data_IF_425724968954
#
_entry.id   IF_425724968954
#
_cell.length_a   1.000
_cell.length_b   1.000
_cell.length_c   1.000
_cell.angle_alpha   90.00
_cell.angle_beta   90.00
_cell.angle_gamma   90.00
#
_symmetry.space_group_name_H-M   'P 1'
#
loop_
_entity.id
_entity.type
_entity.pdbx_description
1 polymer ?
#
# COMPACT_ATOMS: atom_id res chain seq x y z
N UNK A 1 13.05 -2.89 -3.48
CA UNK A 1 12.56 -1.28 -3.87
C UNK A 1 11.31 -1.72 -3.53
N UNK A 2 10.47 -0.09 -2.07
CA UNK A 2 9.48 -0.21 -2.14
C UNK A 2 8.84 0.56 -2.71
N UNK A 3 7.18 -0.25 -3.33
CA UNK A 3 6.63 0.81 -4.53
C UNK A 3 5.18 1.18 -3.85
N UNK A 4 4.61 2.11 -3.80
CA UNK A 4 3.25 2.70 -2.93
C UNK A 4 2.80 2.93 -4.55
N UNK A 5 1.37 2.43 -4.05
CA UNK A 5 0.32 2.48 -5.69
C UNK A 5 -1.05 3.05 -5.09
N UNK A 6 -1.72 3.47 -5.79
CA UNK A 6 -3.45 3.46 -5.31
C UNK A 6 -3.87 4.03 -4.48
N UNK A 7 -3.23 4.93 -4.21
CA UNK A 7 -3.56 5.90 -3.15
C UNK A 7 -4.77 6.67 -3.10
N UNK A 8 -5.44 6.31 -1.76
CA UNK A 8 -6.85 6.97 -1.88
C UNK A 8 -7.07 7.53 -0.20
N UNK A 9 -7.36 8.74 -0.75
CA UNK A 9 -7.25 9.46 0.80
C UNK A 9 -8.53 9.97 1.23
N UNK A 10 -9.13 10.71 2.56
CA UNK A 10 -10.24 10.68 3.02
C UNK A 10 -10.84 11.30 2.24
N UNK A 11 -12.59 11.45 2.27
CA UNK A 11 -12.98 12.04 1.17
C UNK A 11 -13.69 13.16 2.22
N UNK A 12 -13.92 14.56 1.21
CA UNK A 12 -14.65 16.17 1.93
C UNK A 12 -15.07 15.85 3.28
N UNK A 13 -16.25 14.80 3.16
CA UNK A 13 -16.91 14.59 4.33
C UNK A 13 -16.32 13.58 5.31
N UNK A 14 -15.34 12.97 5.11
CA UNK A 14 -14.49 12.60 6.15
C UNK A 14 -13.52 13.12 7.30
N UNK A 15 -13.21 14.70 6.28
CA UNK A 15 -12.42 15.33 6.66
C UNK A 15 -13.28 16.39 7.67
N UNK A 16 -14.31 16.97 7.48
CA UNK A 16 -15.03 17.39 8.13
C UNK A 16 -15.32 16.85 9.55
N UNK A 17 -15.68 15.44 9.32
CA UNK A 17 -15.90 14.68 11.06
C UNK A 17 -14.57 14.41 11.48
N UNK A 18 -13.62 14.21 10.82
CA UNK A 18 -11.96 14.31 11.21
C UNK A 18 -11.89 15.53 12.55
N UNK A 19 -12.17 16.82 11.55
CA UNK A 19 -11.86 18.33 12.21
C UNK A 19 -12.62 18.50 13.47
N UNK A 20 -14.47 17.95 13.27
CA UNK A 20 -15.21 17.92 14.12
C UNK A 20 -14.64 17.19 15.85
N UNK A 21 -14.32 16.09 14.76
CA UNK A 21 -13.60 15.07 16.34
C UNK A 21 -12.46 15.35 16.97
N UNK A 22 -11.62 16.04 16.39
CA UNK A 22 -10.43 16.81 17.07
C UNK A 22 -11.12 18.02 17.48
N UNK A 23 -11.88 18.55 17.29
CA UNK A 23 -12.16 19.93 17.57
C UNK A 23 -13.16 19.79 19.46
N UNK A 24 -13.56 18.55 19.50
CA UNK A 24 -14.58 17.77 20.05
C UNK A 24 -14.53 18.44 21.85
N UNK A 25 -12.73 17.79 22.00
CA UNK A 25 -12.42 17.78 23.51
C UNK A 25 -12.23 19.61 23.96
N UNK A 26 -12.26 20.74 23.25
CA UNK A 26 -12.02 21.71 23.61
C UNK A 26 -13.46 22.52 23.67
N UNK A 27 -14.48 21.49 22.47
CA UNK A 27 -15.66 22.21 22.37
C UNK A 27 -15.58 23.73 21.48
N UNK A 28 -14.71 23.51 20.64
CA UNK A 28 -14.23 24.66 20.01
C UNK A 28 -14.41 24.37 18.48
N UNK A 29 -15.85 23.95 17.94
CA UNK A 29 -16.56 24.09 16.72
C UNK A 29 -16.06 25.51 15.63
N UNK A 30 -16.40 26.13 16.72
CA UNK A 30 -16.59 27.78 16.49
C UNK A 30 -15.41 28.64 15.63
N UNK A 31 -14.41 27.78 16.44
CA UNK A 31 -12.48 28.28 15.42
C UNK A 31 -12.33 27.36 14.36
N UNK A 32 -12.87 26.81 13.97
CA UNK A 32 -12.73 26.31 12.87
C UNK A 32 -13.02 27.10 11.55
N UNK A 33 -11.95 26.30 10.72
CA UNK A 33 -11.93 27.64 9.80
C UNK A 33 -12.09 26.84 8.05
N UNK A 34 -12.42 25.50 8.54
CA UNK A 34 -12.08 24.82 7.51
C UNK A 34 -13.47 24.43 6.79
N UNK A 35 -13.67 24.87 5.58
CA UNK A 35 -14.50 24.90 4.66
C UNK A 35 -14.93 24.64 2.93
N UNK A 36 -15.71 25.02 2.29
CA UNK A 36 -16.10 25.22 1.11
C UNK A 36 -15.36 26.38 0.33
N UNK A 37 -14.40 26.65 -0.42
CA UNK A 37 -14.56 27.94 -0.79
C UNK A 37 -14.45 27.64 -2.11
N UNK A 38 -14.83 28.68 -3.11
CA UNK A 38 -14.30 28.96 -4.62
C UNK A 38 -12.83 29.22 -5.07
N UNK A 39 -12.64 28.52 -5.85
CA UNK A 39 -11.12 28.60 -6.70
C UNK A 39 -11.52 28.95 -7.79
N UNK A 40 -10.91 30.55 -8.25
CA UNK A 40 -10.54 31.01 -9.33
C UNK A 40 -9.71 30.13 -10.19
N UNK A 41 -9.82 30.14 -11.40
CA UNK A 41 -8.82 29.51 -12.24
C UNK A 41 -7.77 30.75 -12.27
N UNK A 42 -6.61 30.12 -11.74
CA UNK A 42 -5.36 31.37 -12.13
C UNK A 42 -5.38 32.07 -13.44
N UNK A 43 -5.84 32.82 -13.68
CA UNK A 43 -5.16 34.09 -15.08
C UNK A 43 -6.89 34.30 -15.51
N UNK A 44 -8.25 34.31 -15.26
CA UNK A 44 -9.08 34.98 -15.41
C UNK A 44 -9.53 36.08 -14.82
N UNK A 45 -9.64 37.21 -15.51
CA UNK A 45 -9.83 38.23 -14.65
C UNK A 45 -11.27 38.59 -14.09
N UNK A 46 -11.25 38.72 -12.74
CA UNK A 46 -12.86 38.66 -11.78
C UNK A 46 -13.63 39.44 -12.65
N UNK A 47 -13.41 40.01 -13.34
CA UNK A 47 -14.76 41.11 -14.03
C UNK A 47 -15.38 40.55 -15.56
N UNK A 48 -14.88 38.96 -15.86
CA UNK A 48 -15.56 38.74 -17.55
C UNK A 48 -15.58 36.92 -16.68
N UNK A 49 -15.31 36.60 -15.59
CA UNK A 49 -15.78 35.45 -14.22
C UNK A 49 -17.15 35.10 -15.03
N UNK A 50 -17.65 34.55 -15.97
CA UNK A 50 -19.24 34.23 -16.62
C UNK A 50 -19.20 33.16 -15.03
N UNK A 51 -19.93 33.08 -14.20
CA UNK A 51 -20.44 31.70 -13.48
C UNK A 51 -20.34 30.52 -13.37
N UNK A 52 -19.86 29.89 -14.52
CA UNK A 52 -19.74 28.55 -15.08
C UNK A 52 -18.44 27.79 -14.75
N UNK A 53 -17.71 28.40 -14.21
CA UNK A 53 -16.29 28.37 -14.02
C UNK A 53 -15.69 28.02 -12.61
N UNK A 54 -16.57 28.13 -11.49
CA UNK A 54 -15.75 28.18 -10.34
C UNK A 54 -15.61 27.12 -9.95
N UNK A 55 -14.47 26.09 -9.40
CA UNK A 55 -14.56 25.00 -9.15
C UNK A 55 -14.51 25.32 -7.49
N UNK A 56 -15.83 24.66 -6.55
CA UNK A 56 -16.06 24.76 -5.25
C UNK A 56 -15.46 23.66 -4.64
N UNK A 57 -13.85 23.66 -3.81
CA UNK A 57 -13.31 22.90 -3.45
C UNK A 57 -13.13 23.28 -1.85
N UNK A 58 -13.55 21.84 -1.19
CA UNK A 58 -13.29 21.78 0.42
C UNK A 58 -11.28 22.30 1.04
N UNK A 59 -11.64 22.65 1.42
CA UNK A 59 -10.22 23.31 1.94
C UNK A 59 -9.79 23.11 3.33
N UNK A 60 -9.25 22.64 3.91
CA UNK A 60 -8.61 23.24 5.40
C UNK A 60 -8.14 24.22 5.82
N UNK A 61 -8.69 25.02 6.86
CA UNK A 61 -8.01 26.50 7.43
C UNK A 61 -6.98 26.27 7.83
N UNK A 62 -6.26 27.33 8.02
CA UNK A 62 -5.00 27.79 8.91
C UNK A 62 -5.04 27.19 10.16
N UNK A 63 -6.03 27.20 11.03
CA UNK A 63 -6.60 27.33 12.49
C UNK A 63 -6.65 26.02 12.63
N UNK A 64 -7.52 25.24 11.93
CA UNK A 64 -7.29 23.59 11.69
C UNK A 64 -6.11 22.99 11.91
N UNK A 65 -5.52 23.42 10.49
CA UNK A 65 -3.92 22.92 10.24
C UNK A 65 -2.52 23.64 11.72
N UNK A 66 -2.62 24.28 12.12
CA UNK A 66 -2.15 24.56 13.43
C UNK A 66 -2.66 23.87 14.53
N UNK A 67 -3.48 23.53 14.83
CA UNK A 67 -4.49 22.98 15.95
C UNK A 67 -3.87 21.34 15.60
N UNK A 68 -4.05 20.92 14.51
CA UNK A 68 -3.62 19.76 14.39
C UNK A 68 -2.26 19.18 14.69
N UNK A 69 -1.08 20.29 13.95
CA UNK A 69 0.62 20.15 14.55
C UNK A 69 0.69 20.30 15.86
N UNK A 70 -0.16 21.42 16.44
CA UNK A 70 0.06 21.01 17.96
C UNK A 70 -0.79 19.76 18.36
N UNK A 71 -1.16 18.97 18.69
CA UNK A 71 -2.13 18.14 18.83
C UNK A 71 -1.08 16.69 18.59
N UNK A 72 -0.62 16.72 17.28
CA UNK A 72 -0.19 15.61 17.47
C UNK A 72 1.61 15.77 18.08
N UNK A 73 2.24 17.40 18.00
CA UNK A 73 3.39 17.52 19.14
C UNK A 73 2.88 17.35 20.34
N UNK A 74 1.59 17.41 21.11
CA UNK A 74 1.39 16.91 22.51
C UNK A 74 1.45 15.93 22.44
N UNK A 75 1.59 14.52 22.12
CA UNK A 75 2.13 12.88 22.05
C UNK A 75 0.56 12.08 21.84
N UNK A 76 1.21 11.46 21.66
CA UNK A 76 0.02 10.11 21.73
C UNK A 76 -2.14 10.12 22.03
N UNK A 77 -2.10 10.50 23.54
CA UNK A 77 -3.54 11.05 23.98
C UNK A 77 -4.04 12.16 22.99
N UNK A 78 -3.73 12.89 22.60
CA UNK A 78 -3.64 14.06 21.72
C UNK A 78 -4.14 13.67 20.24
N UNK A 79 -3.42 13.21 19.64
CA UNK A 79 -3.47 13.09 18.55
C UNK A 79 -4.22 12.24 17.81
N UNK A 80 -5.14 11.64 18.94
CA UNK A 80 -6.27 10.51 18.29
C UNK A 80 -7.17 10.56 17.01
N UNK A 81 -6.76 12.20 16.66
CA UNK A 81 -7.85 12.25 15.52
C UNK A 81 -7.34 12.02 14.60
N UNK A 82 -6.17 11.62 14.28
CA UNK A 82 -5.40 11.32 13.46
C UNK A 82 -6.01 9.35 12.94
N UNK A 83 -6.69 8.93 13.86
CA UNK A 83 -7.10 7.38 13.73
C UNK A 83 -8.51 7.51 13.20
N UNK A 84 -8.75 9.00 12.89
CA UNK A 84 -10.22 8.82 12.00
C UNK A 84 -9.32 9.52 10.49
N UNK A 85 -8.90 9.70 10.12
CA UNK A 85 -8.19 9.79 9.04
C UNK A 85 -7.60 8.32 8.08
N UNK A 86 -8.56 7.67 7.29
CA UNK A 86 -8.22 5.94 6.87
C UNK A 86 -7.41 6.97 5.39
N UNK A 87 -6.49 6.00 5.41
CA UNK A 87 -5.72 6.12 4.15
C UNK A 87 -5.84 4.70 3.52
N UNK A 88 -5.87 4.38 2.42
CA UNK A 88 -5.85 2.89 1.55
C UNK A 88 -4.96 3.42 0.97
N UNK A 89 -3.82 2.21 0.51
CA UNK A 89 -2.71 1.69 -0.51
C UNK A 89 -2.55 0.75 -0.85
N UNK A 90 -1.79 0.51 -2.41
CA UNK A 90 -1.14 -0.73 -2.17
C UNK A 90 0.33 -0.50 -1.92
N UNK A 91 0.99 -1.66 -1.13
CA UNK A 91 2.45 -1.46 -1.04
C UNK A 91 2.91 -2.83 -1.88
N UNK A 92 4.24 -2.69 -2.43
CA UNK A 92 5.03 -3.73 -2.86
C UNK A 92 6.15 -3.39 -2.79
N UNK A 93 6.18 -4.22 -1.66
CA UNK A 93 7.72 -4.51 -0.91
C UNK A 93 8.33 -6.05 -0.92
N UNK A 94 9.64 -5.92 -0.52
CA UNK A 94 10.32 -7.04 0.44
C UNK A 94 9.48 -7.93 1.78
N UNK A 95 9.31 -8.95 1.80
CA UNK A 95 8.74 -9.68 2.47
C UNK A 95 9.44 -9.33 3.89
N UNK A 96 10.53 -8.76 4.29
CA UNK A 96 11.42 -8.19 5.83
C UNK A 96 10.42 -6.96 6.24
N UNK A 97 10.04 -6.15 5.05
CA UNK A 97 9.57 -5.10 5.28
C UNK A 97 8.19 -5.38 6.05
N UNK A 98 7.12 -6.48 5.45
CA UNK A 98 5.80 -6.67 5.96
C UNK A 98 6.05 -7.01 7.15
N UNK A 99 7.25 -7.87 7.81
CA UNK A 99 7.78 -8.14 9.09
C UNK A 99 7.85 -7.17 10.33
N UNK A 100 8.10 -6.38 9.97
CA UNK A 100 8.18 -4.80 10.41
C UNK A 100 6.53 -4.21 10.70
N UNK A 101 5.99 -4.00 9.84
CA UNK A 101 4.67 -3.39 9.26
C UNK A 101 3.79 -3.97 10.07
N UNK A 102 3.67 -5.39 10.35
CA UNK A 102 2.89 -6.38 10.83
C UNK A 102 2.89 -5.82 12.34
N UNK A 103 3.76 -5.54 13.08
CA UNK A 103 4.31 -4.38 14.13
C UNK A 103 3.52 -3.75 14.80
N UNK A 104 3.54 -2.65 13.82
CA UNK A 104 1.96 -1.62 13.93
C UNK A 104 0.63 -2.03 13.95
N UNK A 105 -0.11 -2.99 14.95
CA UNK A 105 -1.46 -3.51 14.58
C UNK A 105 -2.35 -2.35 15.14
N UNK A 106 -2.08 -1.11 15.63
CA UNK A 106 -2.78 -0.17 16.09
C UNK A 106 -3.60 0.69 14.61
N UNK A 107 -4.35 0.24 14.14
CA UNK A 107 -5.36 1.57 13.13
C UNK A 107 -4.84 1.13 11.97
N UNK A 108 -4.04 -0.35 11.37
CA UNK A 108 -3.19 -0.87 10.34
C UNK A 108 -4.04 -2.45 10.08
N UNK A 109 -4.64 -2.37 9.08
CA UNK A 109 -5.20 -3.51 8.59
C UNK A 109 -4.23 -3.87 7.19
N UNK A 110 -4.25 -4.97 7.39
CA UNK A 110 -3.10 -4.95 5.82
C UNK A 110 -4.11 -6.82 5.21
N UNK A 111 -3.97 -6.48 4.22
CA UNK A 111 -4.78 -7.60 3.00
C UNK A 111 -3.27 -8.13 2.45
N UNK A 112 -2.60 -9.13 2.36
CA UNK A 112 -1.38 -9.64 1.41
C UNK A 112 -1.80 -10.77 0.64
N UNK A 113 -1.57 -10.33 -0.51
CA UNK A 113 -1.39 -11.56 -1.51
C UNK A 113 -0.73 -13.32 -0.73
N UNK A 114 -1.10 -14.25 -0.72
CA UNK A 114 -0.94 -15.31 -0.47
C UNK A 114 0.09 -15.76 -0.90
N UNK A 115 1.60 -16.10 -0.43
CA UNK A 115 2.72 -16.17 -1.02
C UNK A 115 2.69 -18.07 -1.13
N UNK A 116 2.36 -18.20 -0.25
CA UNK A 116 2.35 -19.82 -0.19
C UNK A 116 1.23 -20.92 -1.04
N UNK A 117 0.03 -20.29 -1.16
CA UNK A 117 -0.81 -20.71 -2.12
C UNK A 117 -0.49 -20.48 -3.46
N UNK A 118 0.11 -19.64 -3.67
CA UNK A 118 0.59 -18.63 -5.18
C UNK A 118 1.75 -18.41 -5.22
N UNK A 119 2.72 -18.81 -4.93
CA UNK A 119 4.39 -18.46 -5.27
C UNK A 119 4.70 -19.22 -6.48
N UNK A 120 4.20 -20.32 -7.60
CA UNK A 120 3.82 -21.05 -8.54
C UNK A 120 3.39 -20.12 -9.99
N UNK A 121 2.16 -19.33 -9.42
CA UNK A 121 1.66 -19.06 -10.27
C UNK A 121 2.16 -17.77 -11.39
N UNK A 122 3.28 -17.71 -11.22
CA UNK A 122 4.21 -16.63 -12.19
C UNK A 122 5.60 -17.02 -11.34
N UNK A 123 6.51 -16.60 -13.15
CA UNK A 123 7.61 -17.13 -13.55
C UNK A 123 8.51 -16.04 -12.17
N UNK A 124 9.74 -16.44 -12.00
CA UNK A 124 10.45 -15.82 -10.88
C UNK A 124 11.49 -15.25 -11.76
N UNK A 125 11.69 -14.05 -10.80
CA UNK A 125 12.56 -13.17 -11.91
C UNK A 125 13.77 -12.75 -11.11
N UNK A 126 14.24 -11.69 -10.84
CA UNK A 126 15.20 -10.90 -10.61
C UNK A 126 14.84 -9.93 -9.75
N UNK A 127 13.61 -9.37 -10.89
CA UNK A 127 13.01 -8.18 -9.46
C UNK A 127 11.92 -8.98 -8.35
N UNK A 128 11.94 -9.83 -8.17
CA UNK A 128 11.58 -10.56 -7.21
C UNK A 128 12.63 -10.65 -6.08
N UNK A 129 13.66 -10.41 -6.10
CA UNK A 129 14.87 -10.14 -4.94
C UNK A 129 15.16 -8.72 -5.00
N UNK A 130 15.95 -8.26 -4.11
CA UNK A 130 15.93 -7.55 -3.75
C UNK A 130 18.33 -7.63 -4.37
N UNK A 131 18.48 -7.20 -5.17
CA UNK A 131 19.35 -7.96 -5.82
C UNK A 131 20.18 -6.35 -6.27
N UNK A 132 19.85 -5.13 -6.37
CA UNK A 132 20.36 -3.79 -6.57
C UNK A 132 21.72 -3.91 -6.35
N UNK A 133 22.32 -4.16 -5.36
CA UNK A 133 23.61 -4.00 -4.18
C UNK A 133 24.41 -5.34 -4.32
N UNK A 134 24.63 -6.13 -5.21
CA UNK A 134 24.90 -7.20 -5.11
C UNK A 134 26.11 -6.86 -6.20
N UNK A 135 27.46 -7.32 -5.97
CA UNK A 135 28.56 -7.45 -6.78
C UNK A 135 28.63 -8.83 -7.97
N UNK A 136 29.27 -8.45 -9.22
CA UNK A 136 28.73 -9.56 -10.68
C UNK A 136 29.01 -10.76 -9.65
N UNK A 137 29.42 -11.53 -8.76
CA UNK A 137 29.98 -12.85 -8.30
C UNK A 137 28.54 -13.54 -7.79
N UNK A 138 27.90 -12.53 -6.77
CA UNK A 138 26.36 -12.91 -6.07
C UNK A 138 25.85 -12.41 -7.07
N UNK A 139 25.10 -11.62 -7.78
CA UNK A 139 24.83 -11.60 -9.06
C UNK A 139 24.45 -12.82 -9.89
N UNK A 140 25.22 -13.48 -9.95
CA UNK A 140 25.50 -14.82 -11.10
C UNK A 140 24.93 -15.43 -10.37
N UNK A 141 25.16 -15.42 -9.33
CA UNK A 141 24.75 -16.98 -7.87
C UNK A 141 23.28 -16.38 -7.97
N UNK A 142 22.77 -15.56 -7.71
CA UNK A 142 21.18 -15.25 -7.90
C UNK A 142 20.59 -15.61 -9.46
N UNK A 143 20.96 -15.26 -10.22
CA UNK A 143 20.18 -15.47 -11.73
C UNK A 143 20.63 -17.04 -11.69
N UNK A 144 21.39 -18.08 -11.37
CA UNK A 144 21.17 -19.24 -11.01
C UNK A 144 20.27 -20.05 -10.49
N UNK A 145 20.08 -19.55 -8.95
CA UNK A 145 19.35 -19.50 -8.08
C UNK A 145 17.49 -19.53 -8.93
N UNK A 146 17.48 -18.47 -9.27
CA UNK A 146 15.96 -17.72 -9.90
C UNK A 146 15.87 -18.81 -11.19
N UNK A 147 16.90 -19.32 -12.56
CA UNK A 147 17.00 -20.16 -13.03
C UNK A 147 16.25 -21.59 -12.61
N UNK A 148 17.26 -21.77 -11.64
CA UNK A 148 16.52 -23.40 -10.77
C UNK A 148 15.65 -23.36 -10.00
N UNK A 149 14.71 -22.44 -9.44
CA UNK A 149 13.76 -21.96 -9.04
C UNK A 149 12.56 -22.11 -10.11
N UNK A 150 13.04 -21.65 -11.06
CA UNK A 150 11.75 -21.77 -12.39
C UNK A 150 11.54 -22.67 -13.14
N UNK A 151 12.64 -23.92 -12.65
CA UNK A 151 13.16 -25.16 -12.94
C UNK A 151 11.64 -25.87 -12.55
N UNK A 152 11.81 -25.76 -10.82
CA UNK A 152 11.05 -26.35 -10.13
C UNK A 152 9.43 -26.08 -9.62
N UNK A 153 9.47 -24.69 -10.58
CA UNK A 153 7.79 -24.59 -10.39
C UNK A 153 7.53 -25.21 -11.50
N UNK A 154 8.35 -25.10 -12.57
CA UNK A 154 7.84 -26.13 -14.12
C UNK A 154 7.60 -27.15 -13.74
N UNK A 155 8.42 -28.12 -13.14
CA UNK A 155 8.51 -29.62 -12.56
C UNK A 155 7.48 -29.58 -11.55
N UNK A 156 6.97 -28.54 -10.42
CA UNK A 156 5.22 -28.60 -9.81
C UNK A 156 4.09 -28.50 -11.05
N UNK A 157 4.61 -27.95 -12.10
CA UNK A 157 3.05 -27.39 -12.56
C UNK A 157 3.00 -28.59 -13.64
N UNK A 158 3.68 -28.83 -14.45
CA UNK A 158 3.57 -29.88 -15.39
C UNK A 158 3.79 -31.45 -15.09
N UNK A 159 4.88 -31.68 -13.87
CA UNK A 159 4.98 -32.94 -13.35
C UNK A 159 6.24 -33.01 -14.03
N UNK A 160 7.10 -34.19 -13.08
CA UNK A 160 8.60 -34.36 -13.40
C UNK A 160 9.35 -35.37 -12.32
N UNK A 161 10.64 -35.43 -12.29
CA UNK A 161 11.24 -36.28 -11.19
C UNK A 161 12.50 -34.95 -10.39
N UNK A 162 12.70 -34.68 -9.30
CA UNK A 162 13.37 -34.55 -8.31
C UNK A 162 14.66 -35.40 -8.24
N UNK A 163 15.57 -35.89 -8.42
CA UNK A 163 17.11 -36.24 -8.21
C UNK A 163 17.49 -35.59 -7.32
N UNK A 164 17.29 -36.04 -6.37
CA UNK A 164 18.54 -35.59 -4.59
C UNK A 164 19.55 -36.02 -4.87
N UNK A 165 20.66 -35.17 -4.38
CA UNK A 165 22.45 -35.84 -4.06
C UNK A 165 22.21 -37.16 -3.63
N UNK A 166 21.54 -37.61 -2.71
CA UNK A 166 21.68 -39.11 -2.70
C UNK A 166 20.41 -40.18 -3.78
N UNK A 167 20.93 -40.52 -4.51
CA UNK A 167 20.67 -41.36 -5.29
C UNK A 167 19.24 -42.20 -4.99
N UNK A 168 19.49 -42.59 -3.45
CA UNK A 168 17.94 -43.66 -3.17
C UNK A 168 17.22 -42.72 -2.95
N UNK A 169 17.30 -41.46 -3.00
CA UNK A 169 15.65 -40.39 -2.69
C UNK A 169 15.16 -39.91 -3.98
N UNK A 170 14.45 -40.48 -4.69
CA UNK A 170 13.59 -39.64 -6.30
C UNK A 170 12.04 -39.35 -5.79
N UNK A 171 11.69 -38.35 -6.02
CA UNK A 171 10.27 -37.97 -5.42
C UNK A 171 9.39 -37.73 -7.23
N UNK A 172 8.67 -38.51 -7.59
CA UNK A 172 8.24 -38.15 -9.02
C UNK A 172 6.94 -37.01 -8.18
N UNK A 173 6.62 -36.47 -9.43
CA UNK A 173 5.22 -35.25 -9.03
C UNK A 173 4.51 -35.52 -10.07
N UNK A 174 3.04 -35.97 -9.86
CA UNK A 174 1.91 -35.51 -10.81
C UNK A 174 1.72 -34.30 -11.26
N UNK A 175 1.64 -33.92 -12.13
CA UNK A 175 1.23 -32.39 -12.87
C UNK A 175 0.31 -32.12 -11.64
N UNK A 176 -0.16 -31.67 -11.10
CA UNK A 176 -1.46 -30.53 -9.98
C UNK A 176 -2.04 -29.87 -11.45
N UNK A 177 -3.20 -30.56 -12.18
CA UNK A 177 -4.08 -30.09 -12.67
C UNK A 177 -4.81 -29.50 -12.08
N UNK A 178 -4.79 -27.55 -12.62
CA UNK A 178 -5.29 -26.84 -11.32
C UNK A 178 -7.15 -27.28 -11.94
N UNK A 179 -7.74 -27.24 -11.01
CA UNK A 179 -9.07 -27.24 -11.14
C UNK A 179 -9.38 -25.91 -11.15
N UNK A 180 -9.75 -25.37 -12.33
CA UNK A 180 -9.96 -23.89 -12.41
C UNK A 180 -11.93 -24.36 -12.16
N UNK A 181 -11.98 -24.12 -10.97
CA UNK A 181 -13.53 -24.08 -10.52
C UNK A 181 -14.27 -22.75 -11.52
N UNK A 182 -14.40 -22.74 -12.85
CA UNK A 182 -15.58 -21.72 -13.68
C UNK A 182 -16.57 -21.35 -12.46
N UNK A 183 -16.53 -20.14 -12.24
CA UNK A 183 -17.66 -19.54 -11.64
C UNK A 183 -18.82 -20.12 -12.27
N UNK A 184 -20.29 -19.73 -11.89
CA UNK A 184 -21.57 -19.44 -12.31
C UNK A 184 -21.73 -18.55 -11.40
#
# INVERSE_FOLDING_TARGET
>A
MIEIANVVLPSTKQWQAVIRGMRNPMNSWDKSDSGWYSIGTPGTNPAVANDQYQTIKYCLGDNDINLMKRLVKAGKDHSKFMRMIPVYLDITAPLYFYKEVDTYKVGTVCNSCSTIHRIHVKEFTLNDFSAEHLDQDNYSLIKAIVARLNRYRNIYLNGGIIEYPDASRKKKFSSQKIKIFGGR
#
